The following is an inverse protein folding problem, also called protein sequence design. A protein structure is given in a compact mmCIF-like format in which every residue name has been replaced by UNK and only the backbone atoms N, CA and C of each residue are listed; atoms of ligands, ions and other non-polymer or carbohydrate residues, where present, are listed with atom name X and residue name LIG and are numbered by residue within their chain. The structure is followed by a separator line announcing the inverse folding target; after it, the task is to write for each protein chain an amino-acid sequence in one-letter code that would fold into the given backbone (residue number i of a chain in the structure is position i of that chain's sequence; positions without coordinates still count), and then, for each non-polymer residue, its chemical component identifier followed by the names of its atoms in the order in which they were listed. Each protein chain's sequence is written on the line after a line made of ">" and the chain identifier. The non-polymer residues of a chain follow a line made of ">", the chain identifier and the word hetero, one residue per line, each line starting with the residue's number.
data_IF_129360905871
#
_entry.id   IF_129360905871
#
_cell.length_a   1.000
_cell.length_b   1.000
_cell.length_c   1.000
_cell.angle_alpha   90.00
_cell.angle_beta   90.00
_cell.angle_gamma   90.00
#
_symmetry.space_group_name_H-M   'P 1'
#
loop_
_entity.id
_entity.type
_entity.pdbx_description
1 polymer ?
#
# COMPACT_ATOMS: atom_id res chain seq x y z
N UNK A 1 20.23 -19.32 12.97
CA UNK A 1 19.00 -18.55 12.17
C UNK A 1 17.72 -19.67 11.35
N UNK A 2 17.90 -21.17 11.22
CA UNK A 2 16.69 -22.09 10.48
C UNK A 2 16.05 -22.23 11.80
N UNK A 3 17.25 -22.93 13.06
CA UNK A 3 16.59 -23.19 14.25
C UNK A 3 16.11 -22.74 14.74
N UNK A 4 16.28 -21.22 15.22
CA UNK A 4 15.58 -19.83 16.05
C UNK A 4 14.37 -19.94 15.18
N UNK A 5 14.22 -19.80 13.80
CA UNK A 5 13.14 -19.84 13.08
C UNK A 5 12.14 -20.70 13.17
N UNK A 6 12.23 -22.10 13.07
CA UNK A 6 11.63 -23.35 13.57
C UNK A 6 10.90 -23.79 15.30
N UNK A 7 12.25 -23.22 16.12
CA UNK A 7 11.38 -22.38 17.38
C UNK A 7 10.42 -21.52 18.15
N UNK A 8 10.38 -20.64 17.26
CA UNK A 8 10.19 -19.56 17.34
C UNK A 8 8.31 -19.72 16.65
N UNK A 9 8.28 -20.34 15.82
CA UNK A 9 7.52 -20.95 14.50
C UNK A 9 6.68 -22.20 15.64
N UNK A 10 7.21 -22.75 16.32
CA UNK A 10 6.47 -24.05 17.30
C UNK A 10 5.93 -23.20 18.33
N UNK A 11 7.07 -22.40 19.08
CA UNK A 11 6.57 -21.52 19.85
C UNK A 11 4.55 -21.03 19.78
N UNK A 12 4.72 -20.66 18.44
CA UNK A 12 3.34 -20.08 18.19
C UNK A 12 2.56 -20.98 17.73
N UNK A 13 2.83 -21.91 17.74
CA UNK A 13 1.46 -23.14 16.84
C UNK A 13 1.15 -23.60 18.53
N UNK A 14 2.13 -23.52 19.37
CA UNK A 14 1.82 -24.05 20.72
C UNK A 14 1.51 -22.88 21.66
N UNK A 15 0.98 -21.55 21.37
CA UNK A 15 0.70 -20.71 22.22
C UNK A 15 -1.19 -20.74 22.67
N UNK A 16 -1.31 -20.63 23.81
CA UNK A 16 -2.70 -21.05 23.94
C UNK A 16 -3.84 -20.31 23.27
N UNK A 17 -3.85 -18.95 22.79
CA UNK A 17 -4.38 -18.54 21.54
C UNK A 17 -4.87 -19.20 20.29
N UNK A 18 -3.43 -19.74 20.15
CA UNK A 18 -3.89 -20.58 18.77
C UNK A 18 -4.10 -21.51 18.71
N UNK A 19 -4.21 -22.50 20.10
CA UNK A 19 -4.47 -24.01 20.21
C UNK A 19 -5.86 -23.98 21.00
N UNK A 20 -6.71 -22.93 21.31
CA UNK A 20 -8.14 -22.57 21.30
C UNK A 20 -8.86 -22.24 20.25
N UNK A 21 -8.13 -21.75 19.62
CA UNK A 21 -9.23 -21.59 17.81
C UNK A 21 -8.80 -22.87 17.45
N UNK A 22 -7.94 -23.92 17.20
CA UNK A 22 -7.87 -24.96 16.75
C UNK A 22 -8.37 -25.96 17.56
N UNK A 23 -9.02 -25.71 18.96
CA UNK A 23 -10.05 -26.60 19.59
C UNK A 23 -8.25 -27.51 20.16
N UNK A 24 -6.99 -27.45 19.58
CA UNK A 24 -6.27 -28.50 20.50
C UNK A 24 -5.71 -27.91 21.47
N UNK A 25 -4.95 -29.13 21.82
CA UNK A 25 -3.78 -29.27 23.30
C UNK A 25 -2.63 -28.95 23.17
N UNK A 26 -1.52 -27.82 23.71
CA UNK A 26 -0.34 -27.93 23.69
C UNK A 26 0.16 -29.73 23.90
N UNK A 27 -0.40 -30.80 24.45
CA UNK A 27 0.81 -32.35 24.21
C UNK A 27 -0.02 -32.66 22.97
N UNK A 28 -1.72 -32.55 22.58
CA UNK A 28 -1.83 -32.51 21.22
C UNK A 28 -1.44 -32.02 19.98
N UNK A 29 -1.27 -31.32 20.27
CA UNK A 29 -0.32 -30.18 19.02
C UNK A 29 1.10 -30.53 18.64
N UNK A 30 1.73 -31.38 20.11
CA UNK A 30 3.25 -30.91 19.66
C UNK A 30 3.66 -32.73 19.12
N UNK A 31 2.68 -33.62 19.72
CA UNK A 31 2.67 -34.94 19.21
C UNK A 31 2.20 -35.16 18.04
N UNK A 32 1.43 -34.43 17.40
CA UNK A 32 1.13 -34.18 15.90
C UNK A 32 2.03 -33.30 15.15
N UNK A 33 3.19 -32.29 15.39
CA UNK A 33 4.31 -31.61 14.71
C UNK A 33 5.12 -32.59 14.81
N UNK A 34 5.20 -33.74 15.72
CA UNK A 34 6.40 -34.54 16.08
C UNK A 34 6.08 -35.75 14.58
N UNK A 35 4.88 -36.01 14.87
CA UNK A 35 4.54 -37.75 13.96
C UNK A 35 4.89 -37.51 12.85
N UNK A 36 4.31 -36.00 12.26
CA UNK A 36 4.93 -35.95 10.78
C UNK A 36 5.63 -35.14 10.84
N UNK A 37 7.01 -34.84 11.33
CA UNK A 37 7.84 -34.77 11.06
C UNK A 37 7.89 -32.86 10.43
N UNK A 38 7.24 -32.61 10.78
CA UNK A 38 7.01 -31.03 10.49
C UNK A 38 8.43 -30.19 10.60
N UNK A 39 8.92 -30.63 11.67
CA UNK A 39 10.26 -29.54 11.96
C UNK A 39 11.13 -29.91 11.09
N UNK A 40 11.25 -31.29 10.26
CA UNK A 40 11.59 -31.54 9.32
C UNK A 40 11.63 -31.28 7.76
N UNK A 41 10.43 -30.87 7.73
CA UNK A 41 9.62 -30.82 6.45
C UNK A 41 9.70 -28.68 6.04
N UNK A 42 9.59 -27.99 7.13
CA UNK A 42 9.46 -26.82 7.29
C UNK A 42 11.32 -26.44 7.10
N UNK A 43 12.14 -26.86 7.77
CA UNK A 43 13.92 -26.86 7.69
C UNK A 43 13.94 -27.33 5.99
N UNK A 44 13.60 -28.25 5.60
CA UNK A 44 14.08 -28.85 4.19
C UNK A 44 13.40 -27.50 3.02
N UNK A 45 12.37 -27.29 3.14
CA UNK A 45 12.20 -25.97 2.46
C UNK A 45 12.84 -24.74 2.39
N UNK A 46 12.95 -23.92 4.02
CA UNK A 46 14.09 -23.16 4.18
C UNK A 46 15.21 -23.12 3.74
N UNK A 47 15.58 -24.00 4.36
CA UNK A 47 17.28 -24.92 3.16
C UNK A 47 17.68 -24.65 2.11
N UNK A 48 16.53 -24.62 1.29
CA UNK A 48 16.34 -25.19 -0.02
C UNK A 48 16.17 -23.81 -0.78
N UNK A 49 15.94 -22.74 0.18
CA UNK A 49 15.59 -21.34 -0.46
C UNK A 49 13.85 -21.17 -0.79
N UNK A 50 13.07 -22.42 -0.60
CA UNK A 50 11.50 -22.11 -1.40
C UNK A 50 10.79 -21.96 -0.34
N UNK A 51 10.09 -20.52 -0.78
CA UNK A 51 9.53 -19.99 -0.02
C UNK A 51 7.77 -19.56 -0.57
N UNK A 52 7.38 -20.63 -1.46
CA UNK A 52 6.35 -20.69 -2.56
C UNK A 52 5.47 -21.61 -1.38
N UNK A 53 3.97 -20.83 -1.52
CA UNK A 53 2.40 -21.39 -0.90
C UNK A 53 2.99 -22.58 -1.45
N UNK A 54 2.80 -23.07 -2.88
CA UNK A 54 2.43 -24.44 -3.22
C UNK A 54 3.10 -25.62 -2.00
N UNK A 55 4.54 -25.51 -1.95
CA UNK A 55 5.73 -26.39 -1.84
C UNK A 55 5.09 -26.29 -0.32
N UNK A 56 4.83 -25.45 0.51
CA UNK A 56 4.52 -25.61 1.59
C UNK A 56 3.46 -26.37 2.30
N UNK A 57 2.16 -25.79 1.00
CA UNK A 57 0.80 -26.88 1.03
C UNK A 57 0.95 -28.16 0.95
N UNK A 58 2.06 -28.56 0.15
CA UNK A 58 1.88 -30.51 -0.16
C UNK A 58 3.11 -30.85 0.94
N UNK A 59 3.97 -29.65 1.85
CA UNK A 59 4.35 -30.06 2.89
C UNK A 59 3.53 -30.35 4.46
N UNK A 60 2.71 -30.07 4.35
CA UNK A 60 1.74 -29.20 5.29
C UNK A 60 0.16 -30.04 5.05
N UNK A 61 0.01 -30.52 4.18
CA UNK A 61 -1.01 -31.54 3.54
C UNK A 61 -1.56 -32.58 4.46
N UNK A 62 -0.83 -33.56 4.92
CA UNK A 62 -1.16 -34.55 5.66
C UNK A 62 -1.60 -34.29 6.68
N UNK A 63 -0.52 -32.72 7.68
CA UNK A 63 -1.43 -32.75 8.87
C UNK A 63 -2.76 -31.80 8.30
N UNK A 64 -3.05 -30.77 7.70
CA UNK A 64 -4.17 -30.34 7.35
C UNK A 64 -5.08 -31.18 7.08
N UNK A 65 -5.28 -32.39 6.47
CA UNK A 65 -6.28 -33.61 6.25
C UNK A 65 -6.11 -33.86 7.84
N UNK A 66 -6.16 -33.90 8.86
CA UNK A 66 -6.67 -34.57 10.39
C UNK A 66 -7.64 -33.47 10.68
N UNK A 67 -7.97 -32.54 10.18
CA UNK A 67 -8.95 -31.23 10.31
C UNK A 67 -9.69 -31.27 9.43
N UNK A 68 -9.73 -31.37 7.84
CA UNK A 68 -10.97 -31.77 6.44
C UNK A 68 -9.72 -31.61 5.98
N UNK A 69 -10.96 -32.65 4.56
CA UNK A 69 -9.99 -33.15 3.63
C UNK A 69 -10.15 -31.93 2.09
N UNK A 70 -9.00 -31.96 1.75
CA UNK A 70 -9.03 -30.89 0.66
C UNK A 70 -9.85 -30.53 -0.21
N UNK A 71 -10.53 -29.01 -0.06
CA UNK A 71 -11.45 -28.41 -1.28
C UNK A 71 -11.34 -29.02 -2.82
N UNK A 72 -12.21 -28.89 -3.20
CA UNK A 72 -12.14 -29.49 -5.03
C UNK A 72 -11.30 -28.43 -5.39
N UNK A 73 -11.48 -27.48 -5.26
CA UNK A 73 -10.75 -26.56 -5.76
C UNK A 73 -9.10 -26.24 -5.52
N UNK A 74 -8.44 -26.67 -4.44
CA UNK A 74 -7.32 -27.07 -3.85
C UNK A 74 -7.13 -26.12 -2.61
N UNK A 75 -6.31 -26.45 -1.68
CA UNK A 75 -6.08 -25.31 -0.81
C UNK A 75 -5.75 -23.90 -1.03
N UNK A 76 -4.65 -23.74 -1.96
CA UNK A 76 -4.26 -22.17 -2.00
C UNK A 76 -5.90 -21.26 -2.71
N UNK A 77 -6.67 -21.73 -3.49
CA UNK A 77 -7.66 -21.18 -4.10
C UNK A 77 -8.47 -20.74 -2.94
N UNK A 78 -8.85 -22.17 -2.47
CA UNK A 78 -9.77 -22.02 -0.95
C UNK A 78 -9.80 -20.69 -0.24
N UNK A 79 -7.94 -20.98 0.18
CA UNK A 79 -7.58 -19.91 1.23
C UNK A 79 -7.88 -18.57 0.32
N UNK A 80 -7.54 -18.19 -0.41
CA UNK A 80 -7.96 -16.83 -1.73
C UNK A 80 -9.13 -16.57 -0.98
N UNK A 81 -10.40 -17.37 -1.66
CA UNK A 81 -11.42 -17.27 -1.18
C UNK A 81 -12.02 -16.84 -0.50
N UNK A 82 -11.58 -17.34 0.78
CA UNK A 82 -12.23 -17.40 2.07
C UNK A 82 -11.55 -15.53 2.57
N UNK A 83 -10.17 -15.81 2.14
CA UNK A 83 -9.55 -13.99 2.20
C UNK A 83 -10.44 -13.04 1.71
N UNK A 84 -10.99 -13.56 0.73
CA UNK A 84 -11.66 -12.63 -0.40
C UNK A 84 -12.83 -12.23 -0.02
N UNK A 85 -14.26 -13.10 1.05
CA UNK A 85 -15.07 -13.08 1.60
C UNK A 85 -15.17 -12.75 2.55
N UNK A 86 -13.93 -12.62 3.51
CA UNK A 86 -14.07 -11.51 4.30
C UNK A 86 -13.92 -10.22 4.26
N UNK A 87 -12.74 -10.12 3.16
CA UNK A 87 -12.89 -8.37 2.72
C UNK A 87 -14.43 -8.31 1.77
N UNK A 88 -14.88 -9.04 0.90
CA UNK A 88 -15.70 -8.29 0.63
C UNK A 88 -16.91 -9.15 -0.20
N UNK A 89 -17.38 -8.98 1.29
CA UNK A 89 -18.82 -10.26 1.42
C UNK A 89 -19.85 -10.54 0.63
N UNK A 90 -20.20 -8.89 0.02
CA UNK A 90 -21.29 -8.71 -0.90
C UNK A 90 -21.00 -9.55 -2.09
N UNK A 91 -19.75 -9.65 -2.44
CA UNK A 91 -19.27 -9.89 -3.73
C UNK A 91 -18.74 -11.78 -3.75
N UNK A 92 -18.19 -12.41 -2.59
CA UNK A 92 -18.05 -13.39 -2.30
C UNK A 92 -18.17 -13.54 -1.29
N UNK A 93 -19.00 -14.89 -1.15
CA UNK A 93 -19.05 -15.89 -0.26
C UNK A 93 -18.33 -16.66 0.59
N UNK A 94 -18.20 -17.19 1.58
CA UNK A 94 -17.28 -18.31 2.19
C UNK A 94 -17.82 -19.78 2.72
N UNK A 95 -16.98 -20.49 2.21
CA UNK A 95 -17.33 -21.51 1.83
C UNK A 95 -16.80 -23.02 3.14
N UNK A 96 -16.09 -22.35 4.03
CA UNK A 96 -15.02 -22.85 5.13
C UNK A 96 -16.29 -23.85 5.96
N UNK A 97 -16.04 -25.02 6.09
CA UNK A 97 -16.32 -25.58 7.53
C UNK A 97 -15.42 -25.79 8.57
N UNK A 98 -15.93 -25.64 9.64
CA UNK A 98 -15.21 -25.63 11.04
C UNK A 98 -13.84 -26.19 10.42
N UNK A 99 -13.30 -27.29 10.24
CA UNK A 99 -12.58 -28.05 9.82
C UNK A 99 -11.40 -27.67 8.93
N UNK A 100 -11.76 -27.48 7.83
CA UNK A 100 -10.96 -26.13 6.83
C UNK A 100 -10.77 -25.08 7.54
N UNK A 101 -11.39 -24.58 8.47
CA UNK A 101 -10.87 -23.19 8.87
C UNK A 101 -10.24 -23.18 9.96
N UNK A 102 -9.98 -24.38 10.77
CA UNK A 102 -8.85 -25.17 11.36
C UNK A 102 -7.13 -25.37 10.30
N UNK A 103 -7.55 -26.11 9.34
CA UNK A 103 -6.32 -26.15 8.43
C UNK A 103 -6.21 -24.78 7.69
N UNK A 104 -6.65 -23.90 7.59
CA UNK A 104 -6.39 -22.66 7.10
C UNK A 104 -5.73 -21.93 8.09
N UNK A 105 -6.30 -21.80 8.96
CA UNK A 105 -5.68 -21.56 10.16
C UNK A 105 -4.52 -21.72 10.75
N UNK A 106 -4.00 -23.05 10.71
CA UNK A 106 -2.70 -23.76 10.85
C UNK A 106 -1.73 -23.39 9.82
N UNK A 107 -2.43 -23.35 8.22
CA UNK A 107 -1.15 -23.28 7.19
C UNK A 107 -1.06 -21.85 7.28
N UNK A 108 -1.83 -20.54 7.67
CA UNK A 108 -1.67 -19.25 7.42
C UNK A 108 -0.58 -18.89 8.49
N UNK A 109 -0.42 -19.15 9.42
CA UNK A 109 0.51 -19.36 10.79
C UNK A 109 1.77 -19.37 10.27
N UNK A 110 1.95 -20.90 9.58
CA UNK A 110 3.18 -21.58 9.19
C UNK A 110 3.48 -20.79 8.10
N UNK A 111 2.42 -20.28 7.39
CA UNK A 111 3.36 -19.54 5.81
C UNK A 111 3.81 -17.93 6.51
N UNK A 112 3.02 -17.73 7.57
CA UNK A 112 3.56 -16.16 8.17
C UNK A 112 4.84 -16.30 8.55
N UNK A 113 5.04 -17.52 9.21
CA UNK A 113 6.53 -17.20 9.77
C UNK A 113 7.65 -18.28 8.62
N UNK A 114 7.46 -18.57 7.37
CA UNK A 114 8.14 -18.38 7.08
C UNK A 114 8.56 -17.67 5.71
N UNK A 115 7.44 -16.45 5.14
CA UNK A 115 7.94 -15.35 4.98
C UNK A 115 8.70 -14.51 5.63
N UNK A 116 8.12 -14.41 7.01
CA UNK A 116 9.02 -13.56 7.94
C UNK A 116 10.54 -14.18 8.26
N UNK A 117 10.97 -15.50 7.73
CA UNK A 117 12.14 -16.17 7.70
C UNK A 117 12.59 -15.62 6.14
N UNK A 118 12.10 -15.55 5.02
CA UNK A 118 12.68 -15.19 3.50
C UNK A 118 13.10 -13.99 4.03
N UNK A 119 11.92 -12.82 4.56
CA UNK A 119 12.46 -12.05 4.69
C UNK A 119 14.05 -11.65 5.65
N UNK A 120 13.92 -12.12 6.58
CA UNK A 120 15.31 -12.35 7.54
C UNK A 120 16.32 -12.41 6.54
N UNK A 121 16.08 -13.40 5.41
CA UNK A 121 17.61 -13.93 4.60
C UNK A 121 17.58 -13.43 3.26
N UNK A 122 16.77 -13.25 3.04
CA UNK A 122 16.58 -12.26 1.05
C UNK A 122 17.11 -11.13 0.95
N UNK A 123 17.26 -10.34 2.19
CA UNK A 123 17.29 -9.24 2.58
C UNK A 123 16.02 -8.26 1.96
N UNK A 124 16.28 -6.95 1.65
CA UNK A 124 15.09 -6.25 1.62
C UNK A 124 14.76 -5.71 -0.01
N UNK A 125 13.75 -6.53 -0.12
CA UNK A 125 13.41 -6.70 -2.20
C UNK A 125 11.95 -5.52 -1.91
N UNK A 126 11.84 -4.50 -2.66
CA UNK A 126 10.93 -3.67 -2.47
C UNK A 126 9.84 -4.12 -3.45
N UNK A 127 9.50 -5.09 -3.82
CA UNK A 127 8.53 -5.82 -4.69
C UNK A 127 8.17 -7.37 -3.85
N UNK A 128 8.73 -7.66 -2.78
CA UNK A 128 8.74 -8.44 -2.24
C UNK A 128 8.04 -8.62 -0.67
N UNK A 129 8.24 -7.66 -0.46
CA UNK A 129 7.48 -6.67 1.30
C UNK A 129 7.16 -5.68 1.89
N UNK A 130 6.47 -5.42 1.98
CA UNK A 130 6.03 -4.04 2.65
C UNK A 130 6.50 -3.56 3.57
N UNK A 131 6.85 -3.24 3.89
CA UNK A 131 7.93 -2.57 5.44
C UNK A 131 6.54 -1.20 5.69
N UNK A 132 5.50 -1.51 6.92
CA UNK A 132 5.14 -0.58 7.30
C UNK A 132 5.91 0.34 8.50
N UNK A 133 6.00 1.27 8.61
CA UNK A 133 6.75 2.40 9.85
C UNK A 133 6.24 1.79 10.95
N UNK A 134 7.53 1.78 12.06
CA UNK A 134 6.99 1.28 13.38
C UNK A 134 6.07 2.37 14.04
N UNK A 135 5.51 1.95 14.75
CA UNK A 135 4.52 2.91 15.60
C UNK A 135 5.16 4.04 16.33
N UNK A 136 6.68 4.18 16.84
CA UNK A 136 7.21 4.82 17.29
C UNK A 136 7.44 6.29 16.11
N UNK A 137 7.71 6.07 15.24
CA UNK A 137 7.86 6.85 13.82
C UNK A 137 6.80 7.60 13.67
N UNK A 138 5.48 7.39 13.77
CA UNK A 138 4.33 7.93 13.00
C UNK A 138 3.81 8.09 14.57
N UNK A 139 3.83 7.71 15.82
CA UNK A 139 2.51 8.40 16.52
C UNK A 139 2.09 9.93 16.58
N UNK A 140 2.72 10.65 16.64
CA UNK A 140 2.54 12.59 16.19
C UNK A 140 1.59 12.32 15.48
N UNK A 141 1.54 11.07 14.16
CA UNK A 141 0.96 11.78 12.95
C UNK A 141 -1.01 11.86 13.21
N UNK A 142 -1.54 12.71 12.72
CA UNK A 142 -2.99 13.05 12.91
C UNK A 142 -3.84 11.72 12.32
N UNK A 143 -3.36 10.46 11.67
CA UNK A 143 -3.75 9.58 11.21
C UNK A 143 -3.26 8.19 11.63
N UNK A 144 -2.65 8.15 12.79
CA UNK A 144 -1.99 7.12 13.56
C UNK A 144 -3.04 5.99 14.17
N UNK A 145 -3.73 6.48 14.76
CA UNK A 145 -5.04 5.66 14.53
C UNK A 145 -5.59 4.77 13.38
N UNK A 146 -5.69 5.68 12.53
CA UNK A 146 -6.23 4.45 10.98
C UNK A 146 -5.09 3.58 11.19
N UNK A 147 -3.89 3.77 10.79
CA UNK A 147 -2.65 3.19 10.64
C UNK A 147 -2.56 2.43 11.32
N UNK A 148 -2.87 1.79 12.89
CA UNK A 148 -2.57 1.26 13.58
C UNK A 148 -3.83 0.23 13.34
N UNK A 149 -5.29 0.40 12.64
CA UNK A 149 -6.30 -0.14 12.41
C UNK A 149 -5.61 -0.88 10.82
N UNK A 150 -5.15 -0.47 10.40
CA UNK A 150 -4.33 -1.10 9.09
C UNK A 150 -3.70 -2.34 9.65
N UNK A 151 -2.50 -1.71 10.44
CA UNK A 151 -1.89 -3.10 10.59
C UNK A 151 -2.15 -4.11 11.52
N UNK A 152 -3.42 -3.42 12.14
CA UNK A 152 -4.52 -4.53 12.62
C UNK A 152 -5.19 -5.64 12.14
N UNK A 153 -5.80 -4.95 10.75
CA UNK A 153 -6.29 -5.51 9.86
C UNK A 153 -5.13 -6.74 9.09
N UNK A 154 -4.14 -5.76 8.49
CA UNK A 154 -3.21 -6.29 7.50
C UNK A 154 -3.00 -7.83 8.15
N UNK A 155 -2.13 -7.70 9.72
CA UNK A 155 -2.26 -8.96 10.65
C UNK A 155 -3.26 -9.56 10.48
N UNK A 156 -4.52 -9.63 10.95
CA UNK A 156 -5.44 -10.11 10.85
C UNK A 156 -5.98 -11.06 10.21
N UNK A 157 -6.12 -10.65 9.25
CA UNK A 157 -6.90 -11.23 8.16
C UNK A 157 -5.83 -11.40 7.42
N UNK A 158 -4.48 -11.73 7.64
CA UNK A 158 -3.18 -12.41 6.68
C UNK A 158 -3.44 -11.69 5.44
N UNK A 159 -3.32 -10.63 5.42
CA UNK A 159 -3.06 -9.67 4.14
C UNK A 159 -2.06 -10.11 2.82
N UNK A 160 -1.13 -9.71 3.68
CA UNK A 160 0.26 -10.04 2.98
C UNK A 160 0.43 -11.15 2.63
N UNK A 161 0.62 -12.23 3.66
CA UNK A 161 0.49 -14.48 3.30
C UNK A 161 -0.78 -14.53 2.28
N UNK A 162 -2.08 -13.79 1.89
CA UNK A 162 -2.37 -13.95 1.16
C UNK A 162 -2.46 -13.37 -0.57
N UNK A 163 -1.35 -12.11 -0.31
CA UNK A 163 -1.34 -11.54 -1.81
C UNK A 163 -0.06 -12.16 -2.25
N UNK A 164 0.72 -13.12 -1.65
CA UNK A 164 1.96 -13.61 -1.89
C UNK A 164 1.17 -15.32 -2.52
N UNK A 165 0.00 -15.61 -2.32
CA UNK A 165 -0.75 -16.60 -2.49
C UNK A 165 -1.01 -16.68 -3.69
N UNK A 166 -1.72 -15.44 -3.79
CA UNK A 166 -2.22 -14.66 -5.12
C UNK A 166 -1.72 -14.83 -5.97
N UNK A 167 -0.46 -14.67 -5.61
CA UNK A 167 0.05 -14.04 -7.00
C UNK A 167 1.03 -15.82 -7.58
N UNK A 168 1.00 -16.87 -6.99
CA UNK A 168 1.34 -17.68 -7.40
C UNK A 168 0.07 -18.57 -8.31
N UNK A 169 -0.79 -18.21 -8.01
CA UNK A 169 -2.27 -18.92 -8.27
C UNK A 169 -2.72 -18.40 -9.15
N UNK A 170 -1.99 -16.50 -9.60
CA UNK A 170 -2.33 -15.92 -10.66
C UNK A 170 -1.40 -15.23 -11.88
N UNK A 171 -2.03 -14.82 -13.16
CA UNK A 171 -1.07 -14.62 -13.68
C UNK A 171 -0.88 -12.95 -13.26
N UNK A 172 -1.02 -12.51 -11.76
CA UNK A 172 -1.04 -11.24 -11.63
C UNK A 172 -0.37 -11.09 -10.78
N UNK A 173 0.74 -9.81 -10.67
CA UNK A 173 2.16 -9.66 -9.24
C UNK A 173 1.36 -8.15 -8.90
N UNK A 174 0.16 -8.13 -8.21
CA UNK A 174 -0.33 -7.04 -7.55
C UNK A 174 0.58 -6.82 -6.21
N UNK A 175 0.42 -8.02 -5.59
CA UNK A 175 1.63 -7.32 -4.55
C UNK A 175 2.93 -6.60 -4.66
N UNK A 176 3.70 -6.99 -5.73
CA UNK A 176 4.84 -6.74 -5.94
C UNK A 176 4.64 -5.08 -6.63
N UNK A 177 3.66 -4.95 -7.53
CA UNK A 177 3.18 -3.52 -7.30
C UNK A 177 3.33 -2.40 -6.36
N UNK A 178 1.99 -3.11 -5.39
CA UNK A 178 1.57 -2.25 -4.45
C UNK A 178 2.45 -2.19 -3.10
N UNK A 179 4.26 -3.28 -3.18
CA UNK A 179 5.00 -3.03 -2.15
C UNK A 179 6.12 -1.83 -2.93
N UNK A 180 6.23 -2.20 -4.37
CA UNK A 180 6.94 -1.31 -5.15
C UNK A 180 6.31 0.28 -5.10
N UNK A 181 5.11 0.70 -5.16
CA UNK A 181 4.42 1.79 -5.22
C UNK A 181 4.96 2.22 -3.36
N UNK A 182 4.14 1.50 -2.43
CA UNK A 182 4.96 2.17 -1.17
C UNK A 182 6.25 2.06 -0.82
N UNK A 183 7.12 1.61 -1.62
CA UNK A 183 8.67 1.45 -1.40
C UNK A 183 8.96 3.09 -1.53
N UNK A 184 8.63 3.58 -3.04
CA UNK A 184 8.50 4.62 -3.79
C UNK A 184 8.41 5.72 -3.14
N UNK A 185 6.53 5.40 -2.51
CA UNK A 185 6.32 6.16 -1.79
C UNK A 185 6.67 6.97 0.28
N UNK A 186 7.44 6.02 0.22
CA UNK A 186 7.84 5.67 1.55
C UNK A 186 9.01 6.33 2.07
N UNK A 187 10.17 6.15 0.64
CA UNK A 187 11.19 6.59 0.47
C UNK A 187 11.45 8.29 -0.18
N UNK A 188 10.25 8.71 -0.71
CA UNK A 188 9.93 10.07 -0.80
C UNK A 188 9.37 10.62 0.20
N UNK A 189 8.57 10.25 1.44
CA UNK A 189 8.21 10.60 2.26
C UNK A 189 8.75 10.76 3.50
N UNK A 190 9.98 10.05 3.39
CA UNK A 190 10.90 9.38 4.53
C UNK A 190 11.89 10.92 4.51
N UNK A 191 11.93 11.89 2.88
CA UNK A 191 13.08 12.83 2.89
C UNK A 191 12.70 14.00 3.29
N UNK A 192 10.81 13.84 3.19
CA UNK A 192 10.23 15.42 3.23
C UNK A 192 10.20 15.29 5.05
N UNK A 193 9.82 14.40 5.83
CA UNK A 193 10.25 14.48 7.20
C UNK A 193 11.40 15.08 7.66
N UNK A 194 10.60 16.15 8.37
CA UNK A 194 11.46 17.58 9.75
C UNK A 194 11.88 18.53 8.44
N UNK A 195 11.12 18.79 7.15
CA UNK A 195 11.26 20.07 6.38
C UNK A 195 9.78 20.38 6.76
N UNK A 196 9.55 21.83 5.95
CA UNK A 196 8.33 22.99 6.19
C UNK A 196 7.50 21.94 5.80
N UNK A 197 6.99 20.72 4.38
CA UNK A 197 6.15 20.01 3.41
C UNK A 197 5.62 19.33 4.99
N UNK A 198 4.15 19.58 5.05
CA UNK A 198 3.45 18.63 6.01
C UNK A 198 2.98 17.20 5.77
N UNK A 199 3.98 16.49 5.91
CA UNK A 199 3.65 15.23 5.61
C UNK A 199 3.61 14.35 6.76
N UNK A 200 1.71 13.58 6.51
CA UNK A 200 1.77 12.63 7.47
C UNK A 200 2.20 11.38 7.07
N UNK A 201 2.95 10.72 7.73
CA UNK A 201 3.41 9.32 6.80
C UNK A 201 3.02 7.74 7.24
N UNK A 202 2.08 8.08 8.33
CA UNK A 202 1.23 7.29 8.85
C UNK A 202 -0.02 6.89 7.73
N UNK A 203 -0.28 8.49 7.46
CA UNK A 203 -1.49 8.41 5.81
C UNK A 203 -0.78 8.11 4.70
N UNK A 204 0.40 8.58 4.17
CA UNK A 204 1.18 8.12 3.19
C UNK A 204 1.22 6.59 3.00
N UNK A 205 2.22 5.95 3.88
CA UNK A 205 2.41 4.13 4.35
C UNK A 205 0.90 3.76 4.43
N UNK A 206 -0.52 4.30 4.54
CA UNK A 206 -1.25 3.41 4.78
C UNK A 206 -2.21 3.36 3.15
N UNK A 207 -2.22 4.60 3.04
CA UNK A 207 -2.33 4.58 1.46
C UNK A 207 -1.97 4.23 0.67
N UNK A 208 -0.87 3.90 0.52
CA UNK A 208 0.04 3.02 -0.32
C UNK A 208 -0.17 1.47 -0.54
N UNK A 209 -0.02 1.28 0.97
CA UNK A 209 -0.62 -0.29 1.06
C UNK A 209 -1.82 -0.20 0.65
N UNK A 210 -2.73 0.01 0.96
CA UNK A 210 -4.45 0.10 0.23
C UNK A 210 -5.05 0.35 -0.38
N UNK A 211 -3.80 1.15 -1.58
CA UNK A 211 -4.43 1.35 -2.75
C UNK A 211 -5.18 0.69 -3.74
N UNK A 212 -4.44 -0.11 -3.75
CA UNK A 212 -5.12 -1.50 -5.06
C UNK A 212 -6.02 -2.83 -4.07
N UNK A 213 -6.28 -2.38 -3.21
CA UNK A 213 -6.65 -3.64 -2.00
C UNK A 213 -8.20 -4.14 -2.81
N UNK A 214 -8.68 -2.96 -3.53
CA UNK A 214 -9.92 -3.15 -4.24
C UNK A 214 -10.03 -4.33 -5.22
N UNK A 215 -8.77 -3.87 -6.15
CA UNK A 215 -9.33 -5.45 -7.40
C UNK A 215 -8.86 -6.80 -6.87
N UNK A 216 -9.10 -7.48 -5.41
CA UNK A 216 -9.42 -8.58 -5.19
C UNK A 216 -10.90 -8.26 -4.78
N UNK A 217 -11.54 -7.61 -5.00
CA UNK A 217 -12.99 -6.75 -4.59
C UNK A 217 -13.63 -7.00 -6.18
N UNK A 218 -13.29 -7.05 -7.07
CA UNK A 218 -14.24 -7.08 -8.37
C UNK A 218 -14.63 -8.81 -8.23
N UNK A 219 -15.70 -9.08 -9.02
CA UNK A 219 -15.95 -10.65 -8.94
C UNK A 219 -15.84 -11.19 -10.20
N UNK A 220 -15.85 -12.56 -10.85
CA UNK A 220 -15.64 -12.65 -12.01
C UNK A 220 -16.29 -11.70 -13.16
N UNK A 221 -17.42 -11.83 -13.27
CA UNK A 221 -18.24 -11.15 -13.49
C UNK A 221 -17.57 -9.55 -14.29
N UNK A 222 -17.43 -8.75 -13.05
CA UNK A 222 -16.32 -7.63 -13.09
C UNK A 222 -15.26 -7.35 -13.82
N UNK A 223 -14.57 -8.30 -13.74
CA UNK A 223 -12.86 -8.33 -14.26
C UNK A 223 -12.77 -7.45 -15.26
N UNK A 224 -13.52 -7.15 -16.30
CA UNK A 224 -13.42 -6.28 -17.30
C UNK A 224 -13.68 -4.46 -17.01
N UNK A 225 -13.97 -4.53 -15.68
CA UNK A 225 -14.32 -3.64 -14.64
C UNK A 225 -13.25 -2.88 -13.79
N UNK A 226 -12.70 -3.78 -13.30
CA UNK A 226 -11.51 -3.75 -12.44
C UNK A 226 -10.85 -2.68 -12.68
N UNK A 227 -10.68 -1.97 -13.68
CA UNK A 227 -9.82 -0.40 -13.66
C UNK A 227 -10.58 0.49 -13.06
N UNK A 228 -11.73 0.78 -13.23
CA UNK A 228 -12.96 1.23 -12.70
C UNK A 228 -13.77 1.16 -11.59
N UNK A 229 -13.96 -0.16 -10.91
CA UNK A 229 -14.76 -0.54 -9.96
C UNK A 229 -13.44 -0.36 -8.65
N UNK A 230 -12.20 -0.98 -8.86
CA UNK A 230 -11.13 -1.37 -7.90
C UNK A 230 -11.03 -0.12 -6.84
N UNK A 231 -11.12 1.07 -7.28
CA UNK A 231 -11.42 2.14 -6.30
C UNK A 231 -12.42 2.61 -5.39
N UNK A 232 -13.51 2.10 -5.89
CA UNK A 232 -14.84 1.76 -4.96
C UNK A 232 -14.60 0.99 -4.30
N UNK A 233 -14.47 -0.29 -4.51
CA UNK A 233 -13.97 -1.55 -3.38
C UNK A 233 -12.86 -1.40 -2.54
N UNK A 234 -11.91 -0.31 -2.57
CA UNK A 234 -10.95 0.14 -2.00
C UNK A 234 -11.09 0.84 -1.07
N UNK A 235 -12.42 1.75 -0.98
CA UNK A 235 -12.72 2.76 -0.26
C UNK A 235 -13.92 2.29 0.46
N UNK A 236 -14.81 1.22 -0.20
CA UNK A 236 -16.05 0.44 0.98
C UNK A 236 -14.90 -0.12 1.83
N UNK A 237 -13.91 -0.88 1.48
CA UNK A 237 -13.40 -2.07 2.63
C UNK A 237 -12.62 -1.11 3.77
N UNK A 238 -11.83 0.03 3.11
CA UNK A 238 -10.89 0.65 4.11
C UNK A 238 -12.50 1.55 5.27
N UNK A 239 -13.07 2.04 4.60
CA UNK A 239 -14.37 2.66 5.24
C UNK A 239 -14.65 2.04 6.18
N UNK A 240 -14.97 0.52 5.85
CA UNK A 240 -15.75 -0.45 6.44
C UNK A 240 -14.96 -1.45 7.84
N UNK A 241 -13.51 -0.77 7.96
CA UNK A 241 -12.44 -0.85 8.96
C UNK A 241 -12.28 0.44 9.24
N UNK A 242 -12.93 0.88 9.41
CA UNK A 242 -12.87 2.62 10.36
C UNK A 242 -11.33 2.80 9.91
N UNK A 243 -11.17 3.11 8.92
CA UNK A 243 -9.88 3.88 8.37
C UNK A 243 -10.31 4.83 6.93
N UNK A 244 -11.14 5.67 7.40
CA UNK A 244 -11.98 7.17 6.01
C UNK A 244 -10.72 7.76 5.66
N UNK A 245 -9.49 8.46 6.60
CA UNK A 245 -8.68 8.59 5.70
C UNK A 245 -7.63 8.37 4.96
N UNK A 246 -7.34 7.06 5.43
CA UNK A 246 -6.67 6.47 4.45
C UNK A 246 -7.65 6.11 3.21
N UNK A 247 -8.71 5.85 3.05
CA UNK A 247 -9.50 5.34 2.24
C UNK A 247 -9.71 6.63 1.30
N UNK A 248 -9.80 7.74 1.75
CA UNK A 248 -10.23 8.62 1.10
C UNK A 248 -8.98 8.98 0.32
N UNK A 249 -7.53 8.66 0.38
CA UNK A 249 -6.06 8.84 -0.51
C UNK A 249 -5.81 7.83 -1.69
N UNK A 250 -6.43 6.31 -0.80
CA UNK A 250 -5.89 5.18 -1.28
C UNK A 250 -7.10 4.97 -2.29
N UNK A 251 -8.59 5.68 -2.50
CA UNK A 251 -8.85 5.46 -3.57
C UNK A 251 -9.10 6.51 -4.99
N UNK A 252 -8.66 7.44 -4.54
CA UNK A 252 -8.65 8.92 -5.37
C UNK A 252 -7.16 8.94 -6.11
N UNK A 253 -6.24 7.71 -5.98
CA UNK A 253 -5.15 7.35 -6.28
C UNK A 253 -4.77 7.40 -7.92
N UNK A 254 -5.77 7.26 -8.49
CA UNK A 254 -5.60 7.31 -10.08
C UNK A 254 -6.76 8.38 -11.15
N UNK A 255 -7.28 9.17 -10.21
CA UNK A 255 -8.21 10.38 -11.24
C UNK A 255 -7.51 10.84 -12.22
N UNK A 256 -7.80 10.65 -13.41
CA UNK A 256 -7.15 11.29 -14.33
C UNK A 256 -7.99 13.04 -14.58
N UNK A 257 -8.42 13.23 -14.07
CA UNK A 257 -9.84 14.60 -13.89
C UNK A 257 -9.12 15.43 -12.30
N UNK A 258 -8.20 14.95 -11.60
CA UNK A 258 -7.57 15.72 -10.70
C UNK A 258 -6.64 16.78 -11.17
N UNK A 259 -7.39 18.13 -10.46
CA UNK A 259 -6.73 19.45 -10.07
C UNK A 259 -5.72 19.08 -9.17
N UNK A 260 -4.46 18.36 -9.56
CA UNK A 260 -3.56 18.21 -8.61
C UNK A 260 -3.38 19.28 -7.84
N UNK A 261 -3.66 20.63 -8.20
CA UNK A 261 -3.31 21.77 -7.35
C UNK A 261 -4.23 21.67 -6.33
N UNK A 262 -5.10 21.01 -5.85
CA UNK A 262 -6.15 20.59 -4.81
C UNK A 262 -5.94 19.35 -4.46
N UNK A 263 -4.64 18.86 -4.19
CA UNK A 263 -4.23 17.38 -2.98
C UNK A 263 -3.48 17.63 -2.50
N UNK A 264 -3.23 16.86 -1.08
CA UNK A 264 -2.40 16.87 -0.37
C UNK A 264 -1.27 16.19 -1.13
N UNK A 265 0.10 16.38 -0.57
CA UNK A 265 1.49 15.99 -0.25
C UNK A 265 0.98 14.53 0.07
N UNK A 266 0.42 13.84 0.05
CA UNK A 266 0.23 12.35 0.52
C UNK A 266 -0.46 11.87 -0.64
N UNK A 267 -1.39 12.51 -1.61
CA UNK A 267 -1.90 12.33 -2.80
C UNK A 267 -0.93 12.16 -4.09
N UNK A 268 -0.22 13.45 -4.03
CA UNK A 268 0.56 13.74 -5.14
C UNK A 268 1.81 12.89 -4.64
N UNK A 269 2.64 12.52 -4.19
CA UNK A 269 3.28 11.14 -3.47
C UNK A 269 2.64 9.78 -4.22
N UNK A 270 1.26 9.36 -3.60
CA UNK A 270 0.71 8.28 -4.09
C UNK A 270 0.99 8.47 -5.56
N UNK A 271 0.23 9.07 -6.33
CA UNK A 271 -0.36 9.12 -7.62
C UNK A 271 1.29 8.98 -8.28
N UNK A 272 2.27 9.65 -7.65
CA UNK A 272 3.43 10.07 -8.38
C UNK A 272 4.25 8.49 -8.42
N UNK A 273 4.30 7.82 -7.00
CA UNK A 273 4.57 6.43 -6.82
C UNK A 273 3.81 5.60 -7.81
N UNK A 274 2.85 5.05 -7.82
CA UNK A 274 1.90 4.44 -8.99
C UNK A 274 2.06 4.57 -10.15
N UNK A 275 2.26 6.13 -10.90
CA UNK A 275 2.81 6.25 -12.29
C UNK A 275 4.14 5.80 -12.41
N UNK A 276 5.21 5.81 -11.42
CA UNK A 276 6.49 5.29 -11.80
C UNK A 276 6.43 3.82 -11.34
N UNK A 277 5.48 2.84 -10.99
CA UNK A 277 6.25 1.84 -10.57
C UNK A 277 4.75 0.93 -11.55
N UNK A 278 5.54 0.27 -12.56
CA UNK A 278 4.69 -0.30 -13.48
C UNK A 278 4.99 -1.62 -13.67
N UNK A 279 4.21 -2.40 -14.03
CA UNK A 279 4.60 -4.58 -14.49
C UNK A 279 4.37 -4.28 -16.61
N UNK A 280 5.26 -4.98 -16.30
CA UNK A 280 5.78 -5.71 -17.95
C UNK A 280 5.16 -7.29 -18.03
N UNK A 281 4.84 -7.76 -19.24
CA UNK A 281 4.62 -9.60 -19.20
C UNK A 281 5.94 -10.15 -19.59
N UNK A 282 6.62 -10.90 -19.36
CA UNK A 282 7.82 -11.39 -19.82
C UNK A 282 7.55 -12.83 -19.47
N UNK A 283 7.66 -13.67 -21.21
CA UNK A 283 7.07 -15.43 -20.84
C UNK A 283 5.89 -15.63 -19.80
N UNK A 284 5.34 -15.00 -19.56
CA UNK A 284 4.00 -15.24 -18.96
C UNK A 284 4.08 -14.86 -17.36
N UNK A 285 4.86 -13.98 -16.92
CA UNK A 285 4.89 -13.44 -15.46
C UNK A 285 5.02 -11.78 -15.58
N UNK A 286 4.50 -11.22 -14.70
CA UNK A 286 4.01 -10.10 -14.45
C UNK A 286 5.38 -9.73 -13.70
N UNK A 287 6.17 -9.44 -14.40
CA UNK A 287 7.75 -8.30 -13.94
C UNK A 287 7.39 -6.68 -13.31
N UNK A 288 7.55 -6.49 -11.81
CA UNK A 288 7.34 -5.10 -11.73
C UNK A 288 8.42 -4.10 -11.82
N UNK A 289 8.30 -2.70 -12.79
CA UNK A 289 9.45 -2.45 -12.61
C UNK A 289 9.64 -1.08 -12.21
N UNK A 290 10.33 0.01 -11.59
CA UNK A 290 10.75 1.17 -11.07
C UNK A 290 11.25 2.26 -12.28
N UNK A 291 10.31 3.13 -12.80
CA UNK A 291 10.62 3.44 -13.75
C UNK A 291 11.42 5.22 -13.77
N UNK A 292 11.78 5.91 -14.44
CA UNK A 292 11.29 7.84 -14.03
C UNK A 292 10.56 8.10 -14.64
N UNK A 293 10.09 9.09 -13.96
CA UNK A 293 8.60 10.13 -14.31
C UNK A 293 8.74 9.73 -15.98
N UNK A 294 9.60 10.24 -16.58
CA UNK A 294 9.45 10.06 -18.14
C UNK A 294 9.74 8.84 -18.48
N UNK A 295 10.48 7.60 -18.26
CA UNK A 295 10.43 6.32 -18.83
C UNK A 295 8.80 6.05 -18.51
N UNK A 296 8.37 6.57 -17.54
CA UNK A 296 7.21 5.64 -16.99
C UNK A 296 5.75 6.11 -18.11
N UNK A 297 5.95 7.33 -18.56
CA UNK A 297 4.91 8.09 -19.15
C UNK A 297 5.43 7.83 -20.85
N UNK A 298 6.30 6.94 -20.92
CA UNK A 298 6.51 6.69 -22.60
C UNK A 298 6.09 4.91 -22.43
N UNK A 299 6.56 4.02 -21.56
CA UNK A 299 5.43 3.40 -21.13
C UNK A 299 4.17 3.18 -21.20
N UNK A 300 3.52 4.24 -20.84
CA UNK A 300 2.11 4.64 -20.23
C UNK A 300 1.68 4.89 -21.93
N UNK A 301 2.25 5.63 -22.77
CA UNK A 301 2.06 5.82 -24.42
C UNK A 301 1.71 5.10 -24.98
N UNK A 302 2.74 3.54 -24.86
CA UNK A 302 3.19 2.61 -25.52
C UNK A 302 2.13 1.47 -25.61
N UNK A 303 1.62 1.41 -23.89
CA UNK A 303 0.45 0.82 -24.00
C UNK A 303 -0.57 1.04 -24.35
N UNK A 304 -0.82 2.34 -24.89
CA UNK A 304 -2.50 3.29 -25.27
C UNK A 304 -2.36 2.83 -26.46
N UNK A 305 -1.98 1.81 -27.64
CA UNK A 305 -1.92 1.97 -29.28
C UNK A 305 -3.85 1.96 -29.27
N UNK A 306 -4.22 2.82 -30.14
CA UNK A 306 -5.52 3.47 -29.88
C UNK A 306 -6.23 4.23 -29.36
N UNK A 307 -5.45 5.27 -28.59
CA UNK A 307 -6.11 5.96 -28.02
C UNK A 307 -6.08 7.53 -28.64
N UNK A 308 -7.88 8.14 -28.56
CA UNK A 308 -7.85 8.98 -28.67
C UNK A 308 -7.51 10.33 -28.65
N UNK A 309 -7.25 11.35 -29.43
CA UNK A 309 -6.40 12.42 -29.11
C UNK A 309 -6.78 13.13 -27.63
N UNK A 310 -7.96 13.40 -27.14
CA UNK A 310 -8.55 13.99 -26.30
C UNK A 310 -8.11 12.94 -24.87
N UNK A 311 -7.69 11.62 -24.65
CA UNK A 311 -7.52 10.64 -24.03
C UNK A 311 -5.96 11.40 -23.92
N UNK A 312 -5.46 11.45 -24.94
CA UNK A 312 -3.54 11.31 -25.25
C UNK A 312 -3.44 12.70 -24.46
N UNK A 313 -3.94 13.89 -24.83
CA UNK A 313 -3.74 15.57 -24.12
C UNK A 313 -4.04 14.88 -22.72
N UNK A 314 -5.05 14.05 -22.19
CA UNK A 314 -5.12 14.21 -20.31
C UNK A 314 -3.78 13.78 -19.83
N UNK A 315 -3.58 12.73 -20.94
CA UNK A 315 -2.27 12.26 -20.25
C UNK A 315 -0.79 12.92 -20.13
N UNK A 316 -1.38 14.10 -21.48
CA UNK A 316 -0.13 15.08 -21.23
C UNK A 316 0.04 16.21 -20.16
N UNK A 317 -1.04 16.03 -19.77
CA UNK A 317 -1.94 17.31 -19.08
C UNK A 317 -1.29 16.61 -17.26
N UNK A 318 -1.30 15.50 -17.03
CA UNK A 318 -0.71 14.68 -15.97
C UNK A 318 0.56 14.70 -15.90
N UNK A 319 0.63 14.00 -16.67
CA UNK A 319 2.29 14.03 -16.87
C UNK A 319 3.49 15.66 -16.78
N UNK A 320 2.36 16.70 -17.38
CA UNK A 320 3.42 17.87 -17.06
C UNK A 320 3.21 18.68 -15.33
N UNK A 321 1.99 17.90 -14.62
CA UNK A 321 1.77 18.57 -13.38
C UNK A 321 2.55 17.74 -12.80
N UNK A 322 2.88 16.07 -12.68
CA UNK A 322 3.48 15.38 -12.45
C UNK A 322 5.15 15.60 -12.16
N UNK A 323 5.21 16.35 -13.12
CA UNK A 323 6.94 16.87 -13.61
C UNK A 323 7.08 17.98 -12.81
N UNK A 324 5.96 19.11 -13.05
CA UNK A 324 6.28 20.25 -11.92
C UNK A 324 6.18 19.60 -10.62
N UNK A 325 5.48 18.74 -10.16
CA UNK A 325 5.87 18.57 -8.66
C UNK A 325 6.94 17.44 -8.25
N UNK A 326 7.49 16.75 -9.84
CA UNK A 326 9.42 16.11 -9.60
C UNK A 326 10.21 17.39 -9.36
N UNK A 327 9.59 18.58 -10.00
CA UNK A 327 11.09 19.13 -9.92
C UNK A 327 10.80 19.80 -8.70
N UNK A 328 9.80 20.40 -8.58
CA UNK A 328 9.49 20.85 -7.12
C UNK A 328 9.89 20.03 -5.95
N UNK A 329 10.24 18.83 -6.17
CA UNK A 329 11.07 17.49 -4.93
C UNK A 329 12.63 18.06 -4.89
N UNK A 330 13.06 17.96 -6.20
CA UNK A 330 14.26 17.73 -6.77
C UNK A 330 14.63 19.27 -6.22
N UNK A 331 14.20 20.36 -6.32
CA UNK A 331 14.55 21.73 -6.12
C UNK A 331 14.59 21.80 -4.18
N UNK A 332 13.66 21.19 -3.78
CA UNK A 332 14.26 21.21 -2.50
C UNK A 332 14.88 20.52 -1.85
N UNK A 333 15.27 19.41 -2.88
CA UNK A 333 16.77 18.63 -2.73
C UNK A 333 16.40 17.00 -2.77
N UNK A 334 15.20 16.54 -2.66
CA UNK A 334 14.63 15.18 -2.27
C UNK A 334 15.51 14.93 -3.57
N UNK A 335 16.20 13.34 -3.34
CA UNK A 335 16.33 11.97 -4.47
C UNK A 335 14.99 11.44 -4.79
N UNK A 336 14.93 11.75 -6.28
CA UNK A 336 13.72 10.71 -6.70
C UNK A 336 14.27 9.54 -7.29
N UNK A 337 15.22 9.36 -6.83
CA UNK A 337 16.00 7.75 -8.08
C UNK A 337 16.09 6.83 -6.84
N UNK A 338 15.16 6.21 -6.13
CA UNK A 338 14.81 4.87 -5.25
C UNK A 338 16.22 4.00 -5.22
N UNK A 339 17.13 3.69 -5.95
CA UNK A 339 18.21 3.15 -6.12
C UNK A 339 19.19 3.83 -5.69
N UNK A 340 19.24 5.43 -4.97
CA UNK A 340 20.28 6.24 -4.53
C UNK A 340 19.71 6.29 -3.04
N UNK A 341 21.10 6.67 -2.32
CA UNK A 341 20.69 7.03 -1.25
C UNK A 341 20.08 8.06 -0.91
N UNK A 342 18.88 8.52 0.20
CA UNK A 342 17.86 9.32 0.51
C UNK A 342 19.21 10.72 0.22
N UNK A 343 18.49 11.78 0.19
CA UNK A 343 19.04 13.18 0.89
C UNK A 343 19.20 13.53 1.57
N UNK A 344 20.15 14.31 2.26
CA UNK A 344 20.13 14.73 4.29
C UNK A 344 20.33 15.85 3.85
N UNK A 345 20.29 16.56 2.81
CA UNK A 345 19.80 18.23 2.43
C UNK A 345 19.01 18.96 2.31
N UNK A 346 17.56 18.03 2.55
CA UNK A 346 16.47 18.30 1.85
C UNK A 346 15.72 19.54 2.75
N UNK A 347 15.58 20.45 2.39
CA UNK A 347 14.80 21.85 2.64
C UNK A 347 15.91 22.81 3.08
N UNK A 348 17.04 22.10 3.05
CA UNK A 348 18.30 23.54 3.21
C UNK A 348 18.47 24.55 2.48
N UNK A 349 18.05 24.29 1.18
CA UNK A 349 18.41 25.15 0.21
C UNK A 349 17.96 26.65 0.11
N UNK A 350 18.49 27.90 0.91
CA UNK A 350 18.36 28.92 1.00
C UNK A 350 18.78 29.52 -0.64
N UNK A 351 17.44 29.39 -1.62
CA UNK A 351 17.29 30.14 -2.41
C UNK A 351 17.19 31.96 -2.49
N UNK A 352 18.15 32.83 -3.16
CA UNK A 352 18.18 33.99 -3.04
C UNK A 352 17.22 34.57 -4.29
N UNK A 353 16.51 34.70 -3.51
CA UNK A 353 15.04 35.14 -4.30
C UNK A 353 15.47 35.89 -5.14
N UNK A 354 16.60 37.40 -4.43
CA UNK A 354 16.59 38.61 -5.21
C UNK A 354 17.81 38.41 -6.46
N UNK A 355 18.35 37.27 -6.33
CA UNK A 355 19.89 36.96 -7.57
C UNK A 355 18.69 35.87 -8.76
N UNK A 356 17.45 35.43 -8.79
CA UNK A 356 17.03 34.75 -9.52
C UNK A 356 16.84 35.80 -11.00
N UNK A 357 17.26 35.18 -12.45
CA UNK A 357 16.91 36.18 -13.74
C UNK A 357 16.35 34.67 -14.28
N UNK A 358 15.36 35.58 -14.89
CA UNK A 358 14.51 34.99 -16.39
C UNK A 358 13.57 33.56 -15.87
N UNK A 359 13.86 32.37 -16.32
CA UNK A 359 13.44 31.42 -15.94
C UNK A 359 13.19 30.56 -15.12
N UNK A 360 14.44 30.95 -14.00
CA UNK A 360 14.51 30.52 -12.61
C UNK A 360 13.02 31.57 -11.90
N UNK A 361 12.44 32.49 -12.20
CA UNK A 361 11.48 33.09 -11.40
C UNK A 361 10.37 32.53 -11.57
N UNK A 362 10.45 31.82 -12.75
CA UNK A 362 8.94 31.47 -13.16
C UNK A 362 8.98 29.82 -12.44
N UNK A 363 10.03 29.26 -12.70
CA UNK A 363 10.30 27.71 -11.82
C UNK A 363 10.02 28.04 -10.55
N UNK A 364 10.78 29.13 -10.04
CA UNK A 364 10.23 29.37 -8.30
C UNK A 364 9.21 30.04 -8.20
N UNK A 365 8.02 30.60 -8.87
CA UNK A 365 6.49 30.64 -8.68
C UNK A 365 5.91 29.84 -8.62
N UNK A 366 6.34 28.27 -9.43
CA UNK A 366 5.19 27.09 -9.75
C UNK A 366 5.82 26.76 -8.63
N UNK A 367 6.79 26.21 -8.30
CA UNK A 367 7.33 25.81 -6.62
C UNK A 367 6.76 26.29 -5.34
N UNK A 368 6.34 27.83 -5.74
CA UNK A 368 5.79 28.37 -4.42
C UNK A 368 3.87 28.13 -4.23
N UNK A 369 3.36 28.12 -5.84
CA UNK A 369 2.68 27.79 -5.81
C UNK A 369 1.98 26.18 -4.93
N UNK A 370 3.30 25.25 -5.65
CA UNK A 370 2.66 23.64 -5.20
C UNK A 370 2.73 24.06 -3.50
N UNK A 371 3.95 24.30 -2.96
CA UNK A 371 3.82 24.66 -1.26
C UNK A 371 2.95 25.34 -0.93
N UNK A 372 2.12 26.66 -1.09
CA UNK A 372 1.27 27.20 -1.22
C UNK A 372 -0.31 25.84 -1.03
N UNK A 373 -0.12 25.25 -1.49
CA UNK A 373 -1.51 24.47 -2.02
C UNK A 373 -1.48 23.31 -1.28
N UNK A 374 -0.16 22.20 -1.45
CA UNK A 374 0.14 21.59 0.20
C UNK A 374 0.00 21.95 1.68
N UNK A 375 0.03 23.36 1.78
CA UNK A 375 -0.08 24.00 2.85
C UNK A 375 -1.58 24.11 3.34
N UNK A 376 -2.65 24.41 2.08
CA UNK A 376 -3.67 24.70 2.35
C UNK A 376 -4.55 23.53 2.61
N UNK A 377 -4.18 22.70 1.82
CA UNK A 377 -4.43 20.86 1.63
C UNK A 377 -4.62 20.11 2.99
N UNK A 378 -3.06 20.30 3.80
CA UNK A 378 -2.99 20.14 5.30
C UNK A 378 -3.88 20.99 6.26
N UNK A 379 -4.14 21.94 5.93
CA UNK A 379 -5.30 22.82 6.53
C UNK A 379 -6.63 22.19 6.56
N UNK A 380 -7.14 21.52 5.69
CA UNK A 380 -8.28 21.64 5.12
C UNK A 380 -8.43 19.88 5.81
N UNK A 381 -7.25 18.71 5.74
CA UNK A 381 -7.39 17.59 5.87
C UNK A 381 -6.76 17.41 7.84
N UNK A 382 -7.41 18.89 8.47
CA UNK A 382 -6.99 18.90 9.84
C UNK A 382 -7.80 18.91 10.84
N UNK A 383 -8.29 18.73 11.04
CA UNK A 383 -10.00 18.78 11.96
C UNK A 383 -10.06 20.50 12.57
N UNK A 384 -8.29 20.13 13.47
CA UNK A 384 -8.35 21.40 14.18
C UNK A 384 -8.12 22.52 13.80
N UNK A 385 -6.92 22.33 12.54
CA UNK A 385 -6.49 23.37 11.76
C UNK A 385 -7.99 24.10 11.07
N UNK A 386 -8.67 23.06 10.25
CA UNK A 386 -9.94 23.49 9.54
C UNK A 386 -11.37 24.45 10.54
N UNK A 387 -11.31 24.14 11.76
CA UNK A 387 -11.74 24.75 12.57
C UNK A 387 -11.12 25.70 13.11
N UNK A 388 -10.13 26.22 13.55
CA UNK A 388 -9.44 27.28 13.48
C UNK A 388 -8.92 28.27 12.27
N UNK A 389 -9.42 27.80 10.82
CA UNK A 389 -9.36 28.48 10.20
C UNK A 389 -11.13 29.19 10.32
N UNK A 390 -12.01 27.85 10.06
CA UNK A 390 -13.16 28.28 10.14
C UNK A 390 -13.62 29.42 11.28
N UNK A 391 -12.92 29.63 12.54
CA UNK A 391 -13.24 30.73 13.50
C UNK A 391 -12.63 32.19 13.15
N UNK A 392 -11.50 31.79 12.64
CA UNK A 392 -10.57 32.93 12.10
C UNK A 392 -11.22 33.76 10.87
N UNK A 393 -12.27 33.31 9.89
CA UNK A 393 -12.83 33.47 8.79
C UNK A 393 -14.47 34.09 9.46
N UNK A 394 -14.65 33.19 10.65
CA UNK A 394 -16.27 33.90 11.05
C UNK A 394 -15.73 34.97 12.18
N UNK A 395 -14.39 35.34 12.22
CA UNK A 395 -14.38 36.52 13.28
C UNK A 395 -13.44 37.57 12.56
N UNK A 396 -13.49 37.25 11.23
CA UNK A 396 -13.11 38.84 10.31
C UNK A 396 -13.60 40.04 9.96
N UNK A 397 -13.23 41.09 9.99
CA UNK A 397 -13.95 42.35 9.84
C UNK A 397 -13.98 42.98 8.68
N UNK A 398 -12.68 42.61 8.01
CA UNK A 398 -12.53 43.13 6.44
C UNK A 398 -13.20 42.66 5.51
N UNK A 399 -13.99 42.92 4.59
CA UNK A 399 -14.44 42.41 3.24
C UNK A 399 -13.82 41.59 2.06
N UNK A 400 -12.47 42.22 2.30
CA UNK A 400 -12.01 42.00 1.49
C UNK A 400 -11.18 40.24 2.18
N UNK A 401 -10.44 40.28 3.05
CA UNK A 401 -10.20 39.15 3.72
C UNK A 401 -11.38 38.02 3.64
N UNK A 402 -12.76 38.54 4.07
CA UNK A 402 -13.37 37.51 3.82
C UNK A 402 -13.99 36.83 2.93
N UNK A 403 -14.00 37.75 2.09
CA UNK A 403 -14.01 37.27 0.04
C UNK A 403 -12.82 36.19 -0.10
N UNK A 404 -11.37 36.56 0.16
CA UNK A 404 -10.52 35.21 0.36
C UNK A 404 -11.25 34.45 0.48
N UNK A 405 -10.95 34.54 2.24
CA UNK A 405 -11.62 33.06 2.41
C UNK A 405 -12.61 32.22 1.72
N UNK A 406 -13.92 32.96 1.42
CA UNK A 406 -14.87 32.26 0.86
C UNK A 406 -14.25 31.90 -0.80
N UNK A 407 -13.42 32.43 -1.39
CA UNK A 407 -12.72 32.11 -2.58
C UNK A 407 -11.81 30.83 -1.91
N UNK A 408 -11.23 30.52 -0.89
CA UNK A 408 -10.34 29.24 -0.77
C UNK A 408 -11.73 28.36 -0.37
N UNK A 409 -12.34 28.34 0.02
CA UNK A 409 -13.52 27.53 0.52
C UNK A 409 -14.21 26.98 -0.78
N UNK A 410 -14.54 27.99 -1.44
CA UNK A 410 -15.29 27.47 -2.47
C UNK A 410 -14.39 26.37 -3.35
N UNK A 411 -13.00 27.13 -3.50
CA UNK A 411 -11.66 26.39 -4.17
C UNK A 411 -11.69 24.95 -4.33
N UNK A 412 -11.56 24.99 -2.69
CA UNK A 412 -11.17 23.99 -2.18
C UNK A 412 -11.97 22.77 -1.39
N UNK A 413 -13.42 22.99 -1.70
CA UNK A 413 -14.47 22.25 -0.86
C UNK A 413 -14.81 21.13 -1.64
N UNK A 414 -14.25 21.03 -3.02
CA UNK A 414 -14.86 20.03 -4.20
C UNK A 414 -13.82 18.68 -3.25
N UNK A 415 -12.79 18.89 -3.26
CA UNK A 415 -12.04 17.24 -2.64
C UNK A 415 -11.88 17.08 -0.96
#
# INVERSE_FOLDING_TARGET
>A
MIRDFIKETQRRLTDKGFLMKLGETKKGMTGLLNDFRWKERISGLAEKGDFSAGSLVESLKPLMERWAEEPEEGWLEFICNEVKSAMYPENFTSRSTEGRGKARFFFMENYRAMLKYERKTGGTSPVSHIDFLPAREVKECITFKEYEKLRAFWKQEYIFEFMRINREITPFNTIGHIAGVHYVAVFIGNQLRGTDVPIDMALLSGAAAGHDLGKFGCSPAEAARTPYLHYYYTDELLKRKGMPMISHIASNHSTWDLELENLSVESLILIYADFRVKSSREEGEEIVHFYTLEEAFDVILGKLDNVDMAKRHRYEKVYAKLKDFEDYLVDIGVQTDVWKAPSEDVGLKDNDVALMMGGQVVEHIKYTAIEHNIQIMNIFNNENAFGSLIEAARSEKQWKSQRAYLNILSEYSTY
#
